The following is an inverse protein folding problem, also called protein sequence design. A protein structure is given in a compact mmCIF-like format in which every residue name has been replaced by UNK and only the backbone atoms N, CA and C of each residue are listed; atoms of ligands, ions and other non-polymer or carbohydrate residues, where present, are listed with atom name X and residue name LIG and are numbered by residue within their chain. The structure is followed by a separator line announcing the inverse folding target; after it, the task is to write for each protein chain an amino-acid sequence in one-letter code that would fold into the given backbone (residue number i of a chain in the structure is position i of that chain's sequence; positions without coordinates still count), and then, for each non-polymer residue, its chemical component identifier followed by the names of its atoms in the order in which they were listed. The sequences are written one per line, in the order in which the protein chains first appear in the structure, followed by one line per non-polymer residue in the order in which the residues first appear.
data_IF_780438909832
#
_entry.id   IF_780438909832
#
_cell.length_a   1.000
_cell.length_b   1.000
_cell.length_c   1.000
_cell.angle_alpha   90.00
_cell.angle_beta   90.00
_cell.angle_gamma   90.00
#
_symmetry.space_group_name_H-M   'P 1'
#
loop_
_entity.id
_entity.type
_entity.pdbx_description
1 polymer ?
#
# COMPACT_ATOMS: atom_id res chain seq x y z
N UNK A 1 -8.14 -2.10 18.62
CA UNK A 1 -7.79 -0.76 19.30
C UNK A 1 -8.60 0.18 19.37
N UNK A 2 -8.80 0.68 19.96
CA UNK A 2 -9.78 1.77 20.32
C UNK A 2 -8.97 3.48 19.57
N UNK A 3 -9.42 3.58 18.59
CA UNK A 3 -8.64 4.83 18.42
C UNK A 3 -9.74 6.02 18.61
N UNK A 4 -11.01 5.50 19.02
CA UNK A 4 -11.90 6.93 19.36
C UNK A 4 -11.12 8.11 20.40
N UNK A 5 -10.53 7.19 21.15
CA UNK A 5 -10.06 8.04 22.75
C UNK A 5 -8.93 8.77 22.01
N UNK A 6 -8.44 9.05 20.86
CA UNK A 6 -7.57 9.92 20.98
C UNK A 6 -8.41 10.87 19.96
N UNK A 7 -9.09 10.99 19.23
CA UNK A 7 -10.44 12.17 18.50
C UNK A 7 -10.38 13.08 19.63
N UNK A 8 -10.44 14.26 19.19
CA UNK A 8 -10.95 15.10 19.51
C UNK A 8 -9.52 15.90 20.67
N UNK A 9 -8.82 15.47 20.41
CA UNK A 9 -7.47 15.93 21.76
C UNK A 9 -6.27 16.59 19.99
N UNK A 10 -5.68 17.29 20.58
CA UNK A 10 -5.06 18.09 19.62
C UNK A 10 -3.48 18.15 20.05
N UNK A 11 -2.58 17.07 19.34
CA UNK A 11 -1.26 16.81 19.24
C UNK A 11 -0.21 17.65 18.39
N UNK A 12 1.19 17.63 19.54
CA UNK A 12 2.15 18.38 18.10
C UNK A 12 3.11 17.17 17.54
N UNK A 13 2.60 16.02 18.00
CA UNK A 13 3.37 14.79 17.58
C UNK A 13 2.57 13.48 17.56
N UNK A 14 2.75 13.09 16.80
CA UNK A 14 1.44 11.39 17.13
C UNK A 14 2.64 10.51 16.31
N UNK A 15 3.24 9.40 17.45
CA UNK A 15 3.83 8.38 16.68
C UNK A 15 2.93 6.52 16.73
N UNK A 16 3.16 6.42 15.50
CA UNK A 16 2.25 5.46 15.14
C UNK A 16 3.54 3.83 15.22
N UNK A 17 3.11 2.79 15.60
CA UNK A 17 3.88 1.86 15.34
C UNK A 17 2.81 0.59 14.71
N UNK A 18 3.65 -0.10 13.52
CA UNK A 18 2.74 -0.63 12.87
C UNK A 18 1.75 -0.08 11.98
N UNK A 19 1.30 0.70 11.47
CA UNK A 19 0.36 1.51 11.02
C UNK A 19 -0.26 0.51 9.74
N UNK A 20 0.42 -0.17 9.13
CA UNK A 20 -0.52 -1.40 8.33
C UNK A 20 -1.37 -2.47 8.81
N UNK A 21 -1.46 -2.09 10.24
CA UNK A 21 -2.35 -3.11 11.19
C UNK A 21 -3.87 -1.67 11.22
N UNK A 22 -3.74 -0.98 11.32
CA UNK A 22 -4.88 -0.11 11.10
C UNK A 22 -5.40 0.21 9.62
N UNK A 23 -6.78 0.67 9.45
CA UNK A 23 -7.46 0.95 8.09
C UNK A 23 -7.27 2.17 8.16
N UNK A 24 -7.37 2.74 7.15
CA UNK A 24 -7.20 4.15 6.28
C UNK A 24 -8.27 5.05 7.18
N UNK A 25 -9.46 4.82 7.53
CA UNK A 25 -10.06 5.44 8.21
C UNK A 25 -9.88 5.61 9.91
N UNK A 26 -9.26 5.23 10.65
CA UNK A 26 -8.69 4.79 11.61
C UNK A 26 -7.41 5.75 11.26
N UNK A 27 -6.45 6.27 10.83
CA UNK A 27 -5.47 6.86 10.25
C UNK A 27 -5.79 8.23 10.05
N UNK A 28 -6.83 8.38 9.11
CA UNK A 28 -7.95 9.82 9.02
C UNK A 28 -8.12 10.69 10.46
N UNK A 29 -8.67 9.53 11.18
CA UNK A 29 -9.00 10.22 12.53
C UNK A 29 -7.89 10.89 13.40
N UNK A 30 -6.96 9.84 13.30
CA UNK A 30 -5.51 10.30 14.06
C UNK A 30 -5.11 11.43 13.15
N UNK A 31 -5.13 11.38 11.82
CA UNK A 31 -4.47 12.84 11.58
C UNK A 31 -5.49 13.90 11.53
N UNK A 32 -6.65 14.35 11.92
CA UNK A 32 -7.40 15.07 12.11
C UNK A 32 -6.90 15.21 14.09
N UNK A 33 -6.69 15.29 14.61
CA UNK A 33 -5.77 15.43 15.90
C UNK A 33 -4.64 15.66 15.85
N UNK A 34 -3.79 15.79 14.54
CA UNK A 34 -2.50 16.24 14.61
C UNK A 34 -2.36 17.72 14.33
N UNK A 35 -2.61 18.31 15.08
CA UNK A 35 -3.03 19.98 14.97
C UNK A 35 -2.25 20.52 16.62
N UNK A 36 -1.69 21.93 16.36
CA UNK A 36 -1.52 22.56 17.45
C UNK A 36 -1.27 23.86 17.52
N UNK A 37 -1.56 24.45 18.54
CA UNK A 37 -1.59 26.06 18.71
C UNK A 37 -0.43 26.95 18.98
N UNK A 38 1.01 26.05 19.24
CA UNK A 38 2.05 26.61 19.24
C UNK A 38 1.81 27.72 17.97
N UNK A 39 2.70 28.67 18.46
CA UNK A 39 3.66 28.96 16.94
C UNK A 39 4.63 29.00 16.67
N UNK A 40 5.05 28.37 15.54
CA UNK A 40 6.21 28.25 15.38
C UNK A 40 6.50 26.80 15.02
N UNK A 41 5.55 26.85 15.28
CA UNK A 41 5.43 25.05 15.46
C UNK A 41 5.04 24.19 14.66
N UNK A 42 5.46 23.06 13.43
CA UNK A 42 4.70 22.37 12.75
C UNK A 42 4.44 20.70 13.13
N UNK A 43 3.36 20.54 13.22
CA UNK A 43 2.93 18.97 14.09
C UNK A 43 3.18 17.69 12.92
N UNK A 44 3.53 16.81 13.10
CA UNK A 44 4.45 15.62 12.60
C UNK A 44 3.89 14.31 13.19
N UNK A 45 3.81 13.12 12.33
CA UNK A 45 3.41 12.05 12.43
C UNK A 45 4.91 11.53 11.78
N UNK A 46 4.69 10.58 13.01
CA UNK A 46 5.82 9.62 12.53
C UNK A 46 5.18 7.72 12.17
N UNK A 47 5.63 7.13 12.24
CA UNK A 47 5.39 5.87 11.62
C UNK A 47 5.88 4.87 11.21
N UNK A 48 6.30 3.75 11.76
CA UNK A 48 6.80 2.28 11.34
C UNK A 48 5.63 1.41 10.99
N UNK A 49 6.32 0.82 9.70
CA UNK A 49 5.17 -0.33 9.23
C UNK A 49 6.38 -1.28 8.26
N UNK A 50 5.69 -2.65 8.64
CA UNK A 50 5.75 -3.52 7.69
C UNK A 50 4.99 -3.66 6.48
N UNK A 51 5.30 -4.31 5.27
CA UNK A 51 4.55 -5.18 4.02
C UNK A 51 3.56 -6.38 4.88
N UNK A 52 2.28 -6.09 4.58
CA UNK A 52 1.00 -7.16 4.67
C UNK A 52 0.08 -6.03 6.27
N UNK A 53 -0.59 -6.94 6.83
CA UNK A 53 -1.43 -6.43 7.48
C UNK A 53 -2.81 -5.64 6.87
N UNK A 54 -4.10 -5.32 7.42
CA UNK A 54 -4.99 -4.86 6.79
C UNK A 54 -5.15 -3.48 6.11
N UNK A 55 -3.99 -2.72 6.66
CA UNK A 55 -4.22 -1.39 5.86
C UNK A 55 -2.58 -1.42 4.69
N UNK A 56 -2.77 -2.51 4.27
CA UNK A 56 -1.22 -2.95 3.64
C UNK A 56 -1.74 -1.79 2.41
N UNK A 57 -2.31 -1.87 1.94
CA UNK A 57 -2.96 -0.88 0.49
C UNK A 57 -3.10 0.43 0.64
N UNK A 58 -3.67 1.20 1.58
CA UNK A 58 -3.59 2.49 1.96
C UNK A 58 -1.44 2.30 2.32
N UNK A 59 -0.80 2.11 3.35
CA UNK A 59 0.65 2.34 3.69
C UNK A 59 1.08 2.43 2.12
N UNK A 60 0.70 1.34 1.69
CA UNK A 60 1.41 1.10 0.21
C UNK A 60 1.09 2.26 -1.06
N UNK A 61 0.05 2.88 -1.00
CA UNK A 61 -0.43 4.36 -2.03
C UNK A 61 0.03 5.70 -1.22
N UNK A 62 0.06 5.45 0.36
CA UNK A 62 0.51 6.74 0.26
C UNK A 62 1.91 7.03 0.66
N UNK A 63 2.80 6.02 1.19
CA UNK A 63 4.33 6.17 1.68
C UNK A 63 5.11 5.82 0.05
N UNK A 64 4.53 4.62 -0.03
CA UNK A 64 5.46 3.56 -1.16
C UNK A 64 5.56 4.00 -2.32
N UNK A 65 4.27 4.15 -3.04
CA UNK A 65 4.63 5.01 -4.79
C UNK A 65 4.86 5.87 -4.67
N UNK A 66 4.46 6.68 -3.67
CA UNK A 66 5.17 8.29 -3.85
C UNK A 66 6.68 8.14 -3.96
N UNK A 67 7.40 7.31 -2.94
CA UNK A 67 8.86 7.01 -2.86
C UNK A 67 9.38 7.02 -3.99
N UNK A 68 8.61 5.91 -4.64
CA UNK A 68 9.07 4.90 -6.10
C UNK A 68 8.84 6.45 -7.39
N UNK A 69 7.83 6.81 -6.68
CA UNK A 69 7.78 7.19 -7.96
C UNK A 69 8.10 9.09 -8.00
N UNK A 70 9.32 9.07 -7.05
CA UNK A 70 10.62 10.20 -6.59
C UNK A 70 9.62 11.69 -6.51
N UNK A 71 7.93 11.53 -6.05
CA UNK A 71 7.17 12.27 -5.76
C UNK A 71 6.43 12.46 -4.15
N UNK A 72 7.51 12.67 -3.60
CA UNK A 72 7.24 12.99 -2.10
C UNK A 72 6.76 14.44 -1.60
N UNK A 73 5.61 14.58 -1.66
CA UNK A 73 5.27 16.00 -1.33
C UNK A 73 4.98 16.14 -0.13
N UNK A 74 4.42 15.62 0.79
CA UNK A 74 3.86 15.39 2.19
C UNK A 74 4.43 14.80 2.78
N UNK A 75 4.61 13.13 2.34
CA UNK A 75 5.43 12.06 3.66
C UNK A 75 7.26 11.94 3.11
N UNK A 76 7.40 10.90 3.67
CA UNK A 76 9.05 11.14 3.34
C UNK A 76 9.07 9.70 3.98
N UNK A 77 9.46 8.94 3.53
CA UNK A 77 9.70 6.97 3.40
C UNK A 77 10.96 6.91 3.48
N UNK A 78 11.55 6.35 4.56
CA UNK A 78 12.98 6.03 4.93
C UNK A 78 12.70 4.30 4.71
N UNK A 79 12.98 3.71 3.46
CA UNK A 79 13.52 2.00 3.71
C UNK A 79 14.62 1.78 4.29
N UNK A 80 14.15 0.84 5.36
CA UNK A 80 15.15 0.03 6.50
C UNK A 80 15.05 -1.55 5.78
N UNK A 81 15.86 -2.49 6.23
CA UNK A 81 15.64 -3.95 6.46
C UNK A 81 16.77 -4.23 7.41
N UNK A 82 16.59 -5.62 7.83
CA UNK A 82 16.79 -5.94 9.09
C UNK A 82 18.26 -6.00 9.00
N UNK A 83 18.68 -6.18 7.96
CA UNK A 83 20.60 -6.12 7.13
C UNK A 83 21.23 -4.97 7.79
N UNK A 84 20.49 -3.81 7.88
CA UNK A 84 20.75 -2.33 8.26
C UNK A 84 21.29 -2.37 9.95
N UNK A 85 20.66 -3.14 10.85
CA UNK A 85 20.51 -2.78 12.11
C UNK A 85 21.89 -4.18 12.93
N UNK A 86 22.69 -3.35 13.01
CA UNK A 86 24.62 -3.83 13.17
C UNK A 86 23.77 -4.66 14.88
N UNK A 87 22.61 -4.22 15.21
CA UNK A 87 22.30 -4.43 17.15
C UNK A 87 21.11 -5.37 17.05
N UNK A 88 20.80 -6.28 15.60
CA UNK A 88 20.23 -7.52 16.06
C UNK A 88 20.06 -8.13 16.35
N UNK A 89 19.61 -9.50 17.37
CA UNK A 89 20.12 -10.61 17.95
C UNK A 89 20.42 -11.34 16.60
N UNK A 90 21.44 -12.36 16.67
CA UNK A 90 21.92 -12.94 15.72
C UNK A 90 20.25 -14.41 15.76
N UNK A 91 20.09 -14.65 16.86
CA UNK A 91 18.69 -16.12 16.84
C UNK A 91 17.51 -15.27 15.67
N UNK A 92 17.96 -13.99 16.21
CA UNK A 92 16.44 -13.49 15.63
C UNK A 92 16.64 -13.06 13.82
N UNK A 93 17.78 -12.98 13.46
CA UNK A 93 18.27 -12.83 12.09
C UNK A 93 18.15 -14.61 11.68
N UNK A 94 18.65 -15.67 12.10
CA UNK A 94 18.31 -16.76 11.89
C UNK A 94 17.12 -17.07 11.73
N UNK A 95 16.16 -16.97 12.36
CA UNK A 95 14.55 -16.62 12.45
C UNK A 95 13.81 -16.17 10.79
N UNK A 96 14.14 -15.38 11.01
CA UNK A 96 13.77 -14.21 9.42
C UNK A 96 14.31 -15.23 8.17
N UNK A 97 15.16 -15.46 8.79
CA UNK A 97 15.90 -16.46 7.59
C UNK A 97 15.33 -17.88 7.44
N UNK A 98 14.64 -18.31 8.02
CA UNK A 98 13.75 -19.34 8.28
C UNK A 98 12.30 -19.54 7.64
N UNK A 99 12.07 -18.22 7.60
CA UNK A 99 10.74 -17.76 7.35
C UNK A 99 10.46 -17.81 5.81
N UNK A 100 9.43 -18.86 5.15
CA UNK A 100 9.25 -19.35 4.57
C UNK A 100 7.86 -18.04 3.30
N UNK A 101 8.00 -18.54 2.43
CA UNK A 101 6.73 -17.95 2.02
C UNK A 101 6.93 -16.26 1.42
N UNK A 102 5.74 -16.02 0.53
CA UNK A 102 5.68 -14.53 0.27
C UNK A 102 5.88 -13.58 1.23
N UNK A 103 5.16 -13.63 2.81
CA UNK A 103 5.60 -12.76 3.56
C UNK A 103 6.83 -12.60 4.12
N UNK A 104 7.82 -13.87 4.57
CA UNK A 104 8.73 -13.85 5.17
C UNK A 104 9.76 -13.32 3.87
N UNK A 105 9.59 -13.47 2.30
CA UNK A 105 10.11 -12.84 1.60
C UNK A 105 10.01 -11.05 1.43
N UNK A 106 8.87 -10.45 1.55
CA UNK A 106 8.26 -9.42 1.70
C UNK A 106 8.97 -8.63 3.30
N UNK A 107 9.15 -9.28 4.41
CA UNK A 107 9.44 -8.68 5.37
C UNK A 107 11.16 -8.15 5.33
N UNK A 108 11.67 -9.43 4.82
CA UNK A 108 13.34 -9.91 4.39
C UNK A 108 14.09 -8.61 3.89
N UNK A 109 13.10 -8.45 2.49
CA UNK A 109 13.14 -7.96 1.60
C UNK A 109 12.77 -6.00 1.68
N UNK A 110 11.55 -6.07 2.40
CA UNK A 110 11.09 -4.64 2.36
C UNK A 110 9.89 -5.02 1.05
N UNK A 111 9.83 -6.54 0.65
CA UNK A 111 9.00 -6.00 -0.66
C UNK A 111 7.72 -5.77 -0.36
N UNK A 112 6.80 -4.65 -0.83
CA UNK A 112 5.46 -3.86 -0.81
C UNK A 112 4.92 -5.09 -1.84
N UNK A 113 4.83 -5.55 -2.50
CA UNK A 113 4.25 -6.07 -4.32
C UNK A 113 3.81 -7.61 -3.77
N UNK A 114 4.28 -8.45 -2.84
CA UNK A 114 4.06 -9.57 -2.38
C UNK A 114 3.49 -9.23 -1.33
N UNK A 115 1.87 -9.66 -0.76
CA UNK A 115 1.12 -9.51 -0.29
C UNK A 115 0.42 -11.17 0.32
N UNK A 116 0.70 -11.10 1.12
CA UNK A 116 -0.10 -12.70 2.05
C UNK A 116 -1.94 -12.25 1.73
N UNK A 117 -2.14 -13.47 0.73
CA UNK A 117 -3.67 -13.04 0.64
C UNK A 117 -3.88 -12.33 -0.77
N UNK A 118 -3.02 -12.33 -1.41
CA UNK A 118 -3.00 -11.65 -2.77
C UNK A 118 -3.79 -12.79 -3.78
N UNK A 119 -4.78 -12.61 -4.31
CA UNK A 119 -5.50 -14.03 -5.04
C UNK A 119 -4.24 -14.68 -6.19
N UNK A 120 -3.83 -13.62 -6.97
CA UNK A 120 -2.86 -13.84 -7.68
C UNK A 120 -1.10 -14.21 -7.15
N UNK A 121 -1.15 -14.47 -6.55
CA UNK A 121 0.43 -14.90 -5.71
C UNK A 121 1.24 -14.84 -7.12
N UNK A 122 1.36 -15.17 -7.81
CA UNK A 122 2.42 -15.07 -9.02
C UNK A 122 2.30 -13.20 -9.80
N UNK A 123 1.76 -12.82 -9.35
CA UNK A 123 1.43 -11.38 -10.12
C UNK A 123 2.64 -10.57 -9.58
N UNK A 124 3.34 -10.39 -10.13
CA UNK A 124 4.76 -9.04 -10.08
C UNK A 124 4.41 -7.49 -11.15
N UNK A 125 5.03 -6.63 -10.34
CA UNK A 125 4.33 -5.76 -10.73
C UNK A 125 5.92 -5.00 -12.17
N UNK A 126 6.67 -5.43 -11.56
CA UNK A 126 7.83 -5.49 -12.40
C UNK A 126 7.70 -6.65 -13.93
N UNK A 127 7.25 -7.92 -13.79
CA UNK A 127 6.95 -8.56 -15.17
C UNK A 127 5.35 -8.84 -16.04
N UNK A 128 4.51 -8.02 -14.75
CA UNK A 128 3.27 -7.97 -15.18
C UNK A 128 2.37 -6.57 -16.06
N UNK A 129 3.48 -5.69 -14.98
CA UNK A 129 2.56 -4.21 -15.82
C UNK A 129 4.19 -3.67 -17.00
N UNK A 130 3.43 -2.94 -17.74
CA UNK A 130 4.10 -2.19 -18.89
C UNK A 130 3.98 -0.97 -18.92
N UNK A 131 4.75 0.18 -19.12
CA UNK A 131 4.41 1.74 -19.53
C UNK A 131 3.34 1.93 -20.33
N UNK A 132 2.85 2.63 -20.05
CA UNK A 132 1.31 3.59 -20.86
C UNK A 132 2.11 3.26 -22.42
N UNK A 133 1.06 3.04 -23.00
CA UNK A 133 1.10 3.33 -24.78
C UNK A 133 0.00 2.96 -25.35
N UNK A 134 0.07 4.15 -26.41
CA UNK A 134 -1.07 3.93 -27.38
C UNK A 134 -1.80 2.45 -27.97
N UNK A 135 -2.96 1.88 -27.25
CA UNK A 135 -3.28 1.13 -27.60
C UNK A 135 -4.19 0.84 -29.00
N UNK A 136 -3.80 0.15 -30.04
CA UNK A 136 -4.08 0.10 -31.43
C UNK A 136 -4.90 0.22 -31.86
N UNK A 137 -5.92 0.51 -33.01
CA UNK A 137 -7.09 0.51 -32.84
C UNK A 137 -8.00 -1.03 -33.06
N UNK A 138 -6.44 -1.50 -34.24
CA UNK A 138 -6.67 -3.14 -34.61
C UNK A 138 -6.68 -4.14 -33.62
N UNK A 139 -6.45 -3.22 -32.03
CA UNK A 139 -6.64 -4.74 -30.74
C UNK A 139 -8.06 -5.05 -30.78
N UNK A 140 -8.41 -6.26 -30.57
CA UNK A 140 -9.46 -6.42 -30.01
C UNK A 140 -10.05 -6.07 -28.50
N UNK A 141 -10.76 -5.15 -28.20
CA UNK A 141 -11.14 -4.57 -27.07
C UNK A 141 -12.22 -5.32 -26.28
N UNK A 142 -11.78 -5.73 -25.13
CA UNK A 142 -13.31 -6.25 -24.63
C UNK A 142 -13.30 -5.36 -22.88
N UNK A 143 -14.63 -5.78 -22.09
CA UNK A 143 -14.72 -5.20 -20.76
C UNK A 143 -15.44 -5.96 -20.39
N UNK A 144 -15.15 -6.34 -19.09
CA UNK A 144 -15.51 -7.07 -18.05
C UNK A 144 -16.14 -6.50 -16.97
N UNK A 145 -17.10 -6.63 -16.18
CA UNK A 145 -17.86 -6.33 -14.74
C UNK A 145 -18.05 -7.59 -14.07
N UNK A 146 -18.00 -6.68 -12.51
CA UNK A 146 -18.02 -7.59 -11.83
C UNK A 146 -18.90 -6.79 -10.76
N UNK A 147 -19.71 -7.50 -10.42
CA UNK A 147 -21.08 -6.20 -9.24
C UNK A 147 -20.64 -6.55 -8.06
N UNK A 148 -19.87 -5.81 -7.32
CA UNK A 148 -20.27 -5.89 -5.77
C UNK A 148 -21.29 -5.75 -4.99
N UNK A 149 -21.63 -6.61 -4.24
CA UNK A 149 -23.15 -6.46 -3.29
C UNK A 149 -22.52 -6.07 -1.95
N UNK A 150 -21.50 -6.96 -1.16
CA UNK A 150 -20.79 -5.85 -0.09
C UNK A 150 -19.11 -5.63 -0.46
N UNK A 151 -18.36 -6.39 -1.72
CA UNK A 151 -17.64 -6.03 -1.82
C UNK A 151 -17.67 -3.99 -3.12
N UNK A 152 -16.50 -4.05 -3.04
CA UNK A 152 -16.80 -2.56 -4.47
C UNK A 152 -17.55 -3.00 -5.99
N UNK A 153 -18.24 -3.21 -6.51
CA UNK A 153 -18.36 -3.21 -8.09
C UNK A 153 -16.59 -2.79 -8.89
N UNK A 154 -16.31 -3.49 -9.88
CA UNK A 154 -15.02 -3.11 -10.38
C UNK A 154 -15.84 -3.40 -12.00
N UNK A 155 -15.01 -2.68 -13.13
CA UNK A 155 -15.19 -2.40 -14.13
C UNK A 155 -13.77 -3.09 -15.07
N UNK A 156 -13.35 -3.68 -15.59
CA UNK A 156 -11.79 -3.76 -16.14
C UNK A 156 -12.32 -3.42 -17.97
N UNK A 157 -11.33 -2.44 -18.33
CA UNK A 157 -11.29 -2.63 -19.78
C UNK A 157 -9.71 -3.14 -20.14
N UNK A 158 -9.81 -3.71 -21.11
CA UNK A 158 -8.73 -5.30 -21.52
C UNK A 158 -8.33 -5.08 -23.65
N UNK A 159 -7.29 -5.17 -23.80
CA UNK A 159 -7.20 -5.11 -24.98
C UNK A 159 -6.13 -6.60 -25.62
N UNK A 160 -6.43 -6.91 -26.22
CA UNK A 160 -5.87 -8.17 -26.40
C UNK A 160 -4.99 -8.20 -28.10
N UNK A 161 -3.99 -8.36 -27.97
CA UNK A 161 -2.97 -8.29 -29.05
C UNK A 161 -3.22 -9.34 -30.22
N UNK A 162 -2.49 -9.47 -31.47
CA UNK A 162 -2.42 -10.85 -32.36
C UNK A 162 -1.91 -12.25 -31.85
N UNK A 163 -0.85 -11.94 -30.66
CA UNK A 163 -0.37 -12.91 -30.30
C UNK A 163 -1.17 -13.68 -28.79
N UNK A 164 -2.50 -12.82 -28.61
CA UNK A 164 -3.41 -13.32 -27.53
C UNK A 164 -2.77 -12.78 -26.42
N UNK A 165 -2.15 -11.45 -25.79
CA UNK A 165 -1.63 -10.92 -25.04
C UNK A 165 -2.49 -9.95 -24.35
N UNK A 166 -3.57 -10.34 -22.99
CA UNK A 166 -4.18 -9.47 -22.56
C UNK A 166 -3.61 -8.17 -21.85
N UNK A 167 -4.27 -6.97 -22.03
CA UNK A 167 -3.56 -5.46 -21.88
C UNK A 167 -4.45 -5.22 -21.29
N UNK A 168 -4.74 -5.07 -19.59
CA UNK A 168 -5.39 -4.22 -19.52
C UNK A 168 -5.26 -2.84 -18.97
N UNK A 169 -6.18 -1.51 -19.51
CA UNK A 169 -5.39 -0.42 -19.82
C UNK A 169 -6.60 0.64 -18.73
N UNK A 170 -7.53 -0.04 -18.15
CA UNK A 170 -8.33 0.71 -17.55
C UNK A 170 -9.69 -0.04 -16.35
N UNK A 171 -9.35 0.54 -15.13
CA UNK A 171 -10.14 0.07 -14.42
C UNK A 171 -10.93 0.85 -13.65
N UNK A 172 -12.19 0.62 -13.64
CA UNK A 172 -12.93 1.60 -12.37
C UNK A 172 -13.39 0.43 -11.15
N UNK A 173 -13.33 1.20 -10.20
CA UNK A 173 -13.30 0.61 -8.65
C UNK A 173 -14.31 1.41 -7.78
N UNK A 174 -15.79 1.24 -8.04
CA UNK A 174 -16.38 2.01 -7.46
C UNK A 174 -17.09 1.09 -5.75
N UNK A 175 -17.23 2.09 -4.74
CA UNK A 175 -17.15 2.01 -3.57
C UNK A 175 -18.47 2.52 -3.22
N UNK A 176 -19.07 1.68 -2.34
CA UNK A 176 -20.79 2.11 -2.36
C UNK A 176 -21.02 3.26 -1.36
N UNK A 177 -19.59 3.31 -0.70
CA UNK A 177 -19.47 5.07 0.05
C UNK A 177 -19.22 6.49 -0.25
N UNK A 178 -19.28 5.81 -2.06
CA UNK A 178 -19.03 7.18 -3.11
C UNK A 178 -20.22 7.84 -3.60
N UNK A 179 -21.42 7.52 -3.19
CA UNK A 179 -22.67 8.28 -3.90
C UNK A 179 -22.95 9.13 -3.02
#
# INVERSE_FOLDING_TARGET
RDVDKYVGIEYDVIAIEELNQLTGDKVDKLEGSLRTSKQNWRPRMYTSFNPGGIGHADVKETYIEPFRAKNETKTRFIPSTYKQNPYLNPEYVDYLETLQGDLGKAWREGDWDLFAGQFFSEFRYDKHTVLPFPIPDSWRKVCAFDWGRANPACWLWAAIDWDGNVCVYRELYVNRSDK
#
